data_IF_506213328185
#
_entry.id   IF_506213328185
#
_cell.length_a   1.000
_cell.length_b   1.000
_cell.length_c   1.000
_cell.angle_alpha   90.00
_cell.angle_beta   90.00
_cell.angle_gamma   90.00
#
_symmetry.space_group_name_H-M   'P 1'
#
loop_
_entity.id
_entity.type
_entity.pdbx_description
1 polymer ?
#
# COMPACT_ATOMS: atom_id res chain seq x y z
N UNK A 1 -5.26 11.75 -28.16
CA UNK A 1 -5.81 12.65 -27.31
C UNK A 1 -5.78 11.74 -25.49
N UNK A 2 -5.22 12.89 -24.71
CA UNK A 2 -5.01 12.15 -23.58
C UNK A 2 -6.36 12.83 -22.74
N UNK A 3 -7.52 11.70 -22.35
CA UNK A 3 -8.32 11.63 -21.69
C UNK A 3 -7.81 12.06 -20.20
N UNK A 4 -8.02 13.64 -19.41
CA UNK A 4 -7.79 14.08 -18.33
C UNK A 4 -9.08 13.13 -17.63
N UNK A 5 -8.22 12.64 -16.55
CA UNK A 5 -9.33 11.28 -15.76
C UNK A 5 -9.05 12.44 -14.39
N UNK A 6 -10.08 12.92 -13.84
CA UNK A 6 -10.22 13.95 -12.28
C UNK A 6 -9.38 12.91 -11.29
N UNK A 7 -8.76 13.32 -10.37
CA UNK A 7 -8.18 12.88 -9.14
C UNK A 7 -9.23 12.03 -8.69
N UNK A 8 -10.75 12.78 -8.34
CA UNK A 8 -11.58 12.54 -7.63
C UNK A 8 -12.31 10.97 -8.62
N UNK A 9 -12.27 10.62 -9.53
CA UNK A 9 -12.70 9.32 -10.10
C UNK A 9 -11.52 7.83 -9.97
N UNK A 10 -10.37 8.90 -9.38
CA UNK A 10 -9.23 7.29 -8.73
C UNK A 10 -9.99 6.93 -7.41
N UNK A 11 -10.10 7.60 -6.62
CA UNK A 11 -10.40 7.56 -4.96
C UNK A 11 -11.22 5.69 -5.13
N UNK A 12 -12.21 5.73 -5.72
CA UNK A 12 -12.58 4.79 -5.52
C UNK A 12 -12.68 3.14 -5.40
N UNK A 13 -11.12 2.71 -6.21
CA UNK A 13 -10.39 1.67 -6.35
C UNK A 13 -9.20 2.02 -5.72
N UNK A 14 -8.86 3.11 -5.31
CA UNK A 14 -7.47 2.91 -4.11
C UNK A 14 -7.68 2.59 -2.88
N UNK A 15 -8.67 2.81 -2.10
CA UNK A 15 -9.04 3.29 -1.18
C UNK A 15 -9.23 2.05 -0.37
N UNK A 16 -8.81 0.76 -0.63
CA UNK A 16 -8.99 -0.54 -0.13
C UNK A 16 -7.78 -1.23 0.11
N UNK A 17 -6.67 -0.69 0.85
CA UNK A 17 -6.61 -1.65 1.64
C UNK A 17 -6.86 -3.14 1.95
N UNK A 18 -8.06 -4.04 1.26
CA UNK A 18 -8.99 -5.19 1.14
C UNK A 18 -8.99 -5.47 2.67
N UNK A 19 -10.06 -4.85 3.36
CA UNK A 19 -10.35 -5.97 5.03
C UNK A 19 -10.18 -7.46 4.75
N UNK A 20 -9.78 -7.72 5.34
CA UNK A 20 -10.06 -9.65 5.41
C UNK A 20 -11.30 -9.49 5.30
N UNK A 21 -12.39 -9.02 5.50
CA UNK A 21 -13.70 -8.76 5.90
C UNK A 21 -14.36 -9.22 4.94
N UNK A 22 -14.33 -8.55 3.86
CA UNK A 22 -14.99 -8.38 2.44
C UNK A 22 -14.78 -9.47 1.29
N UNK A 23 -13.95 -10.52 1.41
CA UNK A 23 -13.74 -11.57 0.88
C UNK A 23 -14.95 -12.07 0.30
N UNK A 24 -16.09 -11.53 -0.23
CA UNK A 24 -16.79 -12.05 -0.54
C UNK A 24 -16.02 -12.40 -2.22
N UNK A 25 -16.43 -13.55 -2.72
CA UNK A 25 -16.37 -14.44 -4.04
C UNK A 25 -17.37 -13.58 -4.87
N UNK A 26 -16.92 -12.55 -5.57
CA UNK A 26 -18.37 -12.30 -6.54
C UNK A 26 -17.35 -12.13 -8.07
N UNK A 27 -17.85 -13.30 -8.55
CA UNK A 27 -17.58 -13.25 -10.07
C UNK A 27 -17.83 -12.69 -10.91
N UNK A 28 -18.72 -11.57 -10.71
CA UNK A 28 -19.54 -10.23 -11.00
C UNK A 28 -18.53 -8.82 -10.74
N UNK A 29 -17.74 -8.55 -10.07
CA UNK A 29 -17.06 -7.76 -9.76
C UNK A 29 -16.07 -7.22 -10.66
N UNK A 30 -16.31 -5.90 -10.57
CA UNK A 30 -15.44 -5.20 -11.60
C UNK A 30 -14.33 -5.42 -11.73
N UNK A 31 -13.42 -5.47 -13.22
CA UNK A 31 -11.88 -6.05 -13.78
C UNK A 31 -11.41 -7.21 -12.81
N UNK A 32 -12.45 -8.50 -12.74
CA UNK A 32 -11.71 -9.74 -12.43
C UNK A 32 -11.84 -10.21 -13.49
N UNK A 33 -11.02 -10.93 -14.03
CA UNK A 33 -11.23 -12.04 -14.98
C UNK A 33 -10.70 -13.63 -14.12
N UNK A 34 -11.08 -15.13 -15.26
CA UNK A 34 -11.01 -15.75 -14.88
C UNK A 34 -9.66 -16.22 -15.83
N UNK A 35 -8.94 -17.42 -14.65
CA UNK A 35 -8.17 -17.72 -15.63
C UNK A 35 -8.15 -18.83 -15.96
N UNK A 36 -7.57 -18.85 -17.28
CA UNK A 36 -8.32 -20.96 -18.45
C UNK A 36 -7.89 -21.62 -17.34
N UNK A 37 -8.68 -22.55 -17.59
CA UNK A 37 -8.49 -23.81 -16.84
C UNK A 37 -8.95 -23.70 -15.34
N UNK A 38 -8.92 -22.60 -14.74
CA UNK A 38 -9.64 -22.78 -13.45
C UNK A 38 -10.51 -21.69 -12.82
N UNK A 39 -11.21 -22.51 -11.16
CA UNK A 39 -12.25 -21.45 -10.98
C UNK A 39 -12.37 -20.58 -10.58
N UNK A 40 -11.05 -20.14 -10.90
CA UNK A 40 -10.14 -19.01 -9.79
C UNK A 40 -10.11 -17.71 -10.75
N UNK A 41 -10.51 -16.48 -10.04
CA UNK A 41 -10.72 -15.13 -10.81
C UNK A 41 -9.95 -14.50 -10.81
N UNK A 42 -8.83 -13.59 -11.45
CA UNK A 42 -7.76 -12.71 -10.65
C UNK A 42 -7.94 -11.23 -11.05
N UNK A 43 -7.81 -10.38 -10.36
CA UNK A 43 -7.70 -9.21 -10.46
C UNK A 43 -6.35 -8.24 -10.31
N UNK A 44 -5.64 -8.21 -11.35
CA UNK A 44 -4.44 -7.35 -11.88
C UNK A 44 -4.66 -5.65 -11.54
N UNK A 45 -3.98 -5.09 -9.96
CA UNK A 45 -4.34 -3.57 -10.18
C UNK A 45 -3.14 -3.07 -9.59
N UNK A 46 -3.58 -1.48 -9.31
CA UNK A 46 -2.57 -0.94 -8.91
C UNK A 46 -2.40 0.43 -9.70
N UNK A 47 -0.92 1.84 -9.64
CA UNK A 47 -1.19 2.78 -9.90
C UNK A 47 0.27 3.05 -10.42
N UNK A 48 0.12 4.06 -11.05
CA UNK A 48 1.83 4.72 -11.32
C UNK A 48 2.01 6.22 -10.17
N UNK A 49 2.81 6.62 -9.87
CA UNK A 49 2.56 7.85 -8.85
C UNK A 49 4.13 8.66 -9.14
N UNK A 50 4.75 9.74 -9.69
CA UNK A 50 5.75 10.39 -9.53
C UNK A 50 5.37 11.73 -8.71
N UNK A 51 6.48 11.61 -7.55
CA UNK A 51 5.81 12.58 -6.80
C UNK A 51 7.31 14.00 -6.73
N UNK A 52 6.80 15.08 -6.84
CA UNK A 52 7.79 16.31 -6.88
C UNK A 52 7.96 16.59 -5.88
N UNK A 53 8.74 16.77 -4.87
CA UNK A 53 8.94 17.53 -3.47
C UNK A 53 10.29 18.45 -3.22
N UNK A 54 9.85 19.43 -2.77
CA UNK A 54 10.77 20.57 -2.91
C UNK A 54 10.54 20.87 -0.86
N UNK A 55 11.48 20.78 -0.68
CA UNK A 55 12.20 21.30 0.70
C UNK A 55 12.53 22.20 0.59
N UNK A 56 12.39 23.36 1.52
CA UNK A 56 13.01 24.87 1.77
C UNK A 56 14.15 25.10 2.50
N UNK A 57 14.58 24.10 3.55
CA UNK A 57 15.58 23.39 3.97
C UNK A 57 16.16 21.60 3.62
N UNK A 58 17.12 21.38 4.35
CA UNK A 58 17.42 19.83 3.73
C UNK A 58 16.76 19.26 4.99
N UNK A 59 16.12 17.76 4.84
CA UNK A 59 15.40 17.32 5.57
C UNK A 59 16.84 15.65 5.64
N UNK A 60 17.78 15.75 5.14
CA UNK A 60 19.05 15.03 5.81
C UNK A 60 18.11 13.50 4.91
N UNK A 61 17.02 13.02 4.21
CA UNK A 61 16.83 12.24 3.58
C UNK A 61 16.34 12.28 1.88
N UNK A 62 16.48 11.87 1.09
CA UNK A 62 15.75 12.14 -0.18
C UNK A 62 14.07 11.70 -0.52
N UNK A 63 13.68 10.82 0.17
CA UNK A 63 12.28 10.14 0.22
C UNK A 63 11.90 9.64 1.34
N UNK A 64 12.23 9.90 2.12
CA UNK A 64 11.28 10.03 3.34
C UNK A 64 11.53 10.93 4.73
N UNK A 65 10.25 11.25 5.16
CA UNK A 65 10.48 12.46 6.37
C UNK A 65 11.11 11.57 7.23
N UNK A 66 12.17 11.90 7.73
CA UNK A 66 12.82 11.10 9.50
C UNK A 66 13.19 12.62 10.13
N UNK A 67 12.53 12.84 11.13
CA UNK A 67 12.90 13.97 12.39
C UNK A 67 14.41 13.71 12.67
N UNK A 68 14.53 12.55 13.27
CA UNK A 68 16.22 12.02 13.10
C UNK A 68 17.06 12.45 12.41
N UNK A 69 16.62 12.64 11.11
CA UNK A 69 17.87 12.59 10.51
C UNK A 69 17.79 14.27 9.79
N UNK A 70 17.39 14.98 10.53
CA UNK A 70 17.77 16.30 9.90
C UNK A 70 18.51 17.03 10.56
N UNK A 71 19.52 18.06 9.68
CA UNK A 71 20.42 18.22 10.17
C UNK A 71 20.45 19.39 11.29
N UNK A 72 20.66 19.04 12.31
CA UNK A 72 21.03 20.48 13.47
C UNK A 72 22.39 21.00 13.87
N UNK A 73 23.43 20.47 13.32
CA UNK A 73 24.77 20.99 13.28
C UNK A 73 25.51 20.54 11.90
N UNK A 74 26.76 21.08 11.88
CA UNK A 74 27.85 20.98 10.83
C UNK A 74 27.14 21.36 9.37
N UNK A 75 27.89 20.96 8.71
CA UNK A 75 28.01 21.63 6.67
C UNK A 75 26.86 21.44 6.26
N UNK A 76 25.60 20.44 6.58
CA UNK A 76 24.52 20.14 6.37
C UNK A 76 23.37 20.79 6.49
N UNK A 77 23.88 21.93 7.23
CA UNK A 77 22.80 22.39 7.99
C UNK A 77 22.83 23.77 7.12
N UNK A 78 23.84 23.78 6.19
CA UNK A 78 23.67 24.91 5.47
C UNK A 78 23.76 25.11 3.95
N UNK A 79 22.97 23.35 3.85
CA UNK A 79 22.73 23.02 2.56
C UNK A 79 21.71 24.24 1.99
N UNK A 80 20.99 24.49 1.06
CA UNK A 80 19.87 25.46 0.71
C UNK A 80 18.63 24.49 0.76
N UNK A 81 17.63 24.57 -0.52
CA UNK A 81 16.57 24.10 -0.66
C UNK A 81 17.10 22.75 -1.10
N UNK A 82 16.14 21.45 -1.27
CA UNK A 82 16.23 20.07 -1.94
C UNK A 82 14.98 19.80 -3.04
N UNK A 83 15.42 19.62 -3.76
CA UNK A 83 14.57 19.05 -4.73
C UNK A 83 14.57 17.54 -5.28
N UNK A 84 14.07 16.82 -5.32
CA UNK A 84 13.41 15.30 -4.97
C UNK A 84 12.33 14.87 -6.31
N UNK A 85 12.87 14.09 -7.04
CA UNK A 85 11.51 13.15 -8.07
C UNK A 85 11.58 11.86 -7.62
N UNK A 86 10.50 11.23 -7.63
CA UNK A 86 10.34 9.55 -7.55
C UNK A 86 9.41 9.11 -7.99
N UNK A 87 9.27 8.14 -7.67
CA UNK A 87 7.95 6.97 -8.07
C UNK A 87 7.44 6.04 -7.23
N UNK A 88 8.48 6.00 -5.98
CA UNK A 88 8.51 4.78 -5.11
C UNK A 88 6.88 4.32 -4.42
N UNK A 89 5.70 5.30 -4.46
CA UNK A 89 4.63 4.75 -4.03
C UNK A 89 3.81 4.22 -5.36
N UNK A 90 4.08 4.26 -6.67
CA UNK A 90 4.40 3.39 -7.92
C UNK A 90 3.66 1.41 -7.02
N UNK A 91 2.40 1.40 -7.07
CA UNK A 91 1.90 0.13 -6.73
C UNK A 91 1.51 -0.81 -7.43
N UNK A 92 1.96 -2.29 -7.35
CA UNK A 92 1.10 -3.26 -8.37
C UNK A 92 0.72 -4.28 -6.91
N UNK A 93 -0.70 -4.71 -7.41
CA UNK A 93 -1.65 -5.79 -6.55
C UNK A 93 -2.28 -6.67 -7.29
N UNK A 94 -2.34 -7.68 -6.93
CA UNK A 94 -3.19 -9.12 -7.50
C UNK A 94 -3.84 -9.74 -6.20
N UNK A 95 -5.17 -10.32 -6.85
CA UNK A 95 -6.31 -10.44 -5.47
C UNK A 95 -6.49 -11.53 -6.79
N UNK A 96 -6.56 -12.81 -6.13
CA UNK A 96 -7.06 -14.25 -6.77
C UNK A 96 -8.46 -14.67 -5.81
N UNK A 97 -9.40 -14.99 -6.15
CA UNK A 97 -10.51 -15.45 -5.72
C UNK A 97 -10.82 -16.91 -6.40
N UNK A 98 -11.09 -17.67 -5.24
CA UNK A 98 -12.22 -19.68 -6.36
C UNK A 98 -12.80 -19.86 -4.89
N UNK A 99 -13.67 -20.44 -5.25
CA UNK A 99 -14.45 -21.22 -4.30
C UNK A 99 -14.14 -22.94 -4.39
N UNK A 100 -13.71 -22.80 -2.97
CA UNK A 100 -13.31 -24.53 -2.93
C UNK A 100 -13.70 -24.86 -1.69
N UNK A 101 -13.82 -26.53 -1.77
CA UNK A 101 -14.50 -27.49 -0.80
C UNK A 101 -14.29 -26.67 0.56
N UNK A 102 -13.56 -25.74 1.15
CA UNK A 102 -13.64 -25.35 2.39
C UNK A 102 -14.77 -23.70 2.38
N UNK A 103 -14.76 -23.36 1.06
CA UNK A 103 -15.72 -22.24 1.36
C UNK A 103 -15.25 -20.81 0.56
N UNK A 104 -15.02 -20.13 0.30
CA UNK A 104 -14.55 -18.87 -0.19
C UNK A 104 -13.64 -18.72 0.03
N UNK A 105 -12.16 -18.74 -1.10
CA UNK A 105 -10.81 -18.68 -0.96
C UNK A 105 -10.28 -17.08 -1.52
N UNK A 106 -9.31 -16.39 -1.16
CA UNK A 106 -8.79 -15.18 -1.32
C UNK A 106 -7.19 -15.66 -1.03
N UNK A 107 -6.84 -15.07 -2.05
CA UNK A 107 -4.64 -14.70 -2.24
C UNK A 107 -4.80 -13.53 -2.28
N UNK A 108 -4.32 -12.01 -1.44
CA UNK A 108 -3.79 -10.96 -1.83
C UNK A 108 -2.44 -10.74 -1.72
N UNK A 109 -1.83 -9.85 -2.74
CA UNK A 109 -0.43 -9.45 -2.76
C UNK A 109 -0.08 -8.05 -3.32
N UNK A 110 0.06 -7.25 -2.54
CA UNK A 110 0.52 -5.59 -2.39
C UNK A 110 2.08 -5.31 -2.73
N UNK A 111 2.39 -4.78 -3.36
CA UNK A 111 4.00 -4.18 -2.91
C UNK A 111 4.68 -2.91 -3.59
N UNK A 112 5.18 -1.75 -3.53
CA UNK A 112 5.83 -1.04 -3.54
C UNK A 112 6.95 -0.84 -3.82
N UNK A 113 7.58 0.21 -4.57
CA UNK A 113 9.27 0.18 -4.31
C UNK A 113 9.98 1.37 -3.42
N UNK A 114 9.16 1.35 -1.95
CA UNK A 114 9.76 1.68 -0.89
C UNK A 114 10.87 1.14 0.21
N UNK A 115 11.44 0.15 -0.54
CA UNK A 115 11.75 -1.18 0.12
C UNK A 115 13.31 -1.15 0.88
N UNK A 116 13.85 0.12 0.31
CA UNK A 116 14.86 0.71 1.11
C UNK A 116 14.70 2.32 1.49
N UNK A 117 14.49 2.55 2.67
CA UNK A 117 14.51 3.80 3.50
C UNK A 117 16.12 3.97 4.05
N UNK A 118 16.87 3.68 2.93
CA UNK A 118 18.16 4.12 3.13
C UNK A 118 18.53 4.93 3.78
N UNK A 119 18.88 5.58 5.20
CA UNK A 119 19.52 7.00 5.73
C UNK A 119 20.40 7.17 5.29
N UNK A 120 21.05 7.46 3.74
CA UNK A 120 21.78 8.06 3.32
C UNK A 120 21.98 8.44 1.68
N UNK A 121 22.98 8.89 1.51
CA UNK A 121 23.29 9.52 0.22
C UNK A 121 23.05 8.82 -0.89
N UNK A 122 22.90 7.49 -0.99
CA UNK A 122 22.83 6.83 -2.35
C UNK A 122 21.18 6.86 -3.17
N UNK A 123 21.74 7.89 -3.94
CA UNK A 123 20.44 7.75 -4.93
C UNK A 123 19.53 7.00 -5.00
N UNK A 124 18.42 7.52 -4.40
CA UNK A 124 16.70 7.05 -4.75
C UNK A 124 16.66 5.39 -5.30
N UNK A 125 17.49 4.53 -4.63
CA UNK A 125 17.30 3.17 -5.26
C UNK A 125 16.01 2.40 -5.01
N UNK A 126 15.40 2.05 -5.99
CA UNK A 126 14.29 1.30 -6.52
C UNK A 126 14.16 0.18 -5.38
N UNK A 127 13.97 -0.26 -4.67
CA UNK A 127 13.38 -1.49 -3.95
C UNK A 127 12.27 -2.11 -3.54
N UNK A 128 12.20 -3.21 -3.74
CA UNK A 128 10.79 -3.92 -4.22
C UNK A 128 10.58 -3.65 -2.41
N UNK A 129 9.11 -3.48 -1.75
CA UNK A 129 8.31 -3.84 -0.86
C UNK A 129 7.31 -4.87 -0.77
N UNK A 130 7.53 -5.65 -0.26
CA UNK A 130 5.91 -5.99 0.34
C UNK A 130 5.72 -5.63 0.98
N UNK A 131 4.38 -5.48 0.78
CA UNK A 131 3.16 -4.46 1.74
C UNK A 131 2.12 -5.56 2.53
N UNK A 132 1.60 -6.35 1.39
CA UNK A 132 0.58 -7.62 1.49
C UNK A 132 1.30 -8.92 1.07
N UNK A 133 0.92 -9.93 1.59
CA UNK A 133 0.66 -11.06 0.77
C UNK A 133 0.11 -12.26 2.30
N UNK A 134 -0.97 -12.48 1.77
CA UNK A 134 -2.01 -13.60 2.55
C UNK A 134 -2.80 -14.26 1.93
N UNK A 135 -3.08 -14.94 2.76
CA UNK A 135 -4.31 -16.37 2.14
C UNK A 135 -5.44 -16.30 3.13
N UNK A 136 -6.71 -15.94 2.39
CA UNK A 136 -8.15 -16.20 3.42
C UNK A 136 -8.64 -17.42 3.38
N UNK A 137 -9.65 -17.97 3.95
CA UNK A 137 -10.39 -19.27 3.29
C UNK A 137 -11.36 -18.32 4.59
N UNK A 138 -13.08 -18.26 4.27
CA UNK A 138 -13.75 -17.84 5.12
C UNK A 138 -13.53 -16.69 6.09
N UNK A 139 -13.78 -16.74 7.25
CA UNK A 139 -13.08 -15.97 8.36
C UNK A 139 -11.84 -16.15 8.86
N UNK A 140 -10.86 -17.32 8.43
CA UNK A 140 -9.67 -17.25 8.57
C UNK A 140 -8.19 -17.06 7.37
N UNK A 141 -7.51 -15.81 8.18
CA UNK A 141 -6.66 -15.45 7.13
C UNK A 141 -4.94 -15.72 8.21
N UNK A 142 -4.44 -16.01 6.87
CA UNK A 142 -2.80 -16.01 7.52
C UNK A 142 -1.94 -15.66 6.45
N UNK A 143 -0.85 -14.88 6.92
CA UNK A 143 0.47 -14.12 5.82
C UNK A 143 0.93 -13.04 6.57
N UNK A 144 1.49 -12.54 5.38
CA UNK A 144 1.99 -11.07 5.98
C UNK A 144 0.89 -9.77 5.66
N UNK A 145 0.89 -9.22 6.65
CA UNK A 145 -0.31 -7.69 6.00
C UNK A 145 -0.23 -6.59 7.18
N UNK A 146 -1.33 -5.70 7.59
CA UNK A 146 -1.68 -4.89 8.08
C UNK A 146 -1.32 -5.45 9.80
N UNK A 147 -0.78 -5.26 10.65
CA UNK A 147 -2.05 -5.86 12.34
C UNK A 147 -3.08 -5.01 12.25
N UNK A 148 -3.81 -6.21 13.51
CA UNK A 148 -5.22 -5.76 13.50
C UNK A 148 -5.61 -4.65 14.19
N UNK A 149 -4.58 -4.40 14.66
CA UNK A 149 -4.83 -2.66 15.98
C UNK A 149 -4.66 -1.74 14.99
N UNK A 150 -4.41 -1.51 13.77
CA UNK A 150 -4.59 -0.10 12.69
C UNK A 150 -5.84 -0.23 12.29
N UNK A 151 -5.77 0.89 12.29
CA UNK A 151 -7.30 1.65 11.31
C UNK A 151 -6.91 1.94 9.92
N UNK A 152 -6.54 1.17 8.64
CA UNK A 152 -6.55 2.11 7.62
C UNK A 152 -7.17 3.39 7.05
N UNK A 153 -8.79 3.26 7.21
CA UNK A 153 -9.15 4.47 7.13
C UNK A 153 -9.00 5.32 7.74
N UNK A 154 -8.34 5.43 8.74
CA UNK A 154 -7.67 6.93 9.75
C UNK A 154 -6.77 7.05 8.97
N UNK A 155 -6.17 6.59 7.73
CA UNK A 155 -4.75 7.15 7.23
C UNK A 155 -5.27 8.13 6.36
N UNK A 156 -4.51 9.71 6.60
CA UNK A 156 -4.66 10.69 5.78
C UNK A 156 -4.17 10.64 4.16
N UNK A 157 -5.74 11.04 2.74
CA UNK A 157 -4.56 10.94 2.04
C UNK A 157 -3.72 12.08 1.69
N UNK A 158 -2.39 11.57 1.86
CA UNK A 158 -1.20 12.95 1.46
C UNK A 158 -0.82 12.83 0.41
N UNK A 159 -0.71 13.84 -0.29
CA UNK A 159 0.09 13.78 -1.43
C UNK A 159 1.69 13.40 -1.28
N UNK A 160 2.28 13.51 -0.45
CA UNK A 160 3.48 12.98 -0.42
C UNK A 160 3.08 12.04 1.01
N UNK A 161 3.04 10.87 0.38
CA UNK A 161 3.26 9.27 0.72
C UNK A 161 4.02 9.68 2.26
N UNK A 162 5.57 9.67 2.41
CA UNK A 162 6.50 9.62 3.08
C UNK A 162 6.93 10.98 4.16
N UNK A 163 5.83 11.38 3.50
CA UNK A 163 6.30 12.94 4.11
C UNK A 163 6.02 13.60 5.37
N UNK A 164 5.73 14.71 6.59
CA UNK A 164 5.76 14.71 7.73
C UNK A 164 4.60 14.21 8.60
N UNK A 165 3.85 13.53 8.29
CA UNK A 165 2.64 12.73 8.41
C UNK A 165 2.78 11.77 9.51
N UNK A 166 2.28 12.10 10.63
CA UNK A 166 2.58 10.85 11.40
C UNK A 166 1.25 9.56 11.46
N UNK A 167 2.08 8.51 10.52
CA UNK A 167 0.84 7.79 10.36
C UNK A 167 2.03 6.42 10.91
N UNK A 168 1.78 5.95 12.03
CA UNK A 168 2.14 4.58 12.54
C UNK A 168 1.31 3.49 12.10
N UNK A 169 2.49 2.70 11.51
CA UNK A 169 1.84 1.45 10.90
C UNK A 169 2.87 0.42 10.72
N UNK A 170 1.95 -0.93 11.63
CA UNK A 170 2.87 -2.13 11.57
C UNK A 170 2.37 -3.22 10.88
N UNK A 171 3.13 -3.55 9.87
CA UNK A 171 3.45 -4.92 9.42
C UNK A 171 3.56 -5.88 9.76
N UNK A 172 2.70 -7.22 9.77
CA UNK A 172 3.37 -8.63 10.60
C UNK A 172 2.77 -9.65 9.75
N UNK A 173 3.74 -10.68 9.95
CA UNK A 173 3.29 -12.02 9.39
C UNK A 173 2.61 -12.87 10.56
N UNK A 174 1.66 -13.50 10.42
CA UNK A 174 0.43 -14.05 11.11
C UNK A 174 -0.70 -14.28 10.82
N UNK A 175 -1.56 -15.07 11.86
CA UNK A 175 -3.03 -15.56 11.82
C UNK A 175 -3.93 -14.80 12.12
N UNK A 176 -5.48 -14.72 11.88
CA UNK A 176 -6.27 -14.07 12.21
C UNK A 176 -7.78 -14.80 12.14
N UNK A 177 -8.86 -15.04 13.02
CA UNK A 177 -9.79 -15.85 12.89
C UNK A 177 -10.65 -14.41 12.98
N UNK A 178 -12.17 -14.36 12.42
CA UNK A 178 -13.14 -13.18 12.53
C UNK A 178 -13.89 -13.95 12.88
N UNK A 179 -14.63 -13.15 14.03
CA UNK A 179 -15.82 -13.58 14.63
C UNK A 179 -16.90 -12.48 14.57
N UNK A 180 -17.93 -13.10 13.57
CA UNK A 180 -18.89 -12.15 13.76
C UNK A 180 -19.80 -11.85 14.85
N UNK A 181 -20.32 -11.41 15.80
CA UNK A 181 -20.69 -11.23 16.66
C UNK A 181 -21.99 -10.21 16.73
N UNK A 182 -23.52 -10.49 16.51
CA UNK A 182 -24.51 -9.53 15.93
C UNK A 182 -24.54 -9.26 14.75
N UNK A 183 -26.07 -8.89 14.50
CA UNK A 183 -26.13 -8.55 13.18
C UNK A 183 -25.88 -6.87 13.27
N UNK A 184 -25.04 -6.38 13.01
CA UNK A 184 -24.88 -4.63 12.80
C UNK A 184 -26.56 -4.61 11.95
N UNK A 185 -27.43 -3.79 12.28
CA UNK A 185 -28.27 -2.96 11.56
C UNK A 185 -27.55 -1.84 11.42
#
# INVERSE_FOLDING_TARGET
EFTYVPAATMKADEEASPRVDNAVIDPKMKGFFRIPGTDTTMKVGGYAKVDFIYDTKPIGTFDYFVTSAIPTSGPDTRRGSQFTVHAKQTRLNLDLRSDTDWGPARIFFEADWYGDASYGFSSGGYRFRLRHAYGQVRNFAAGYSFSAFMDNDAFPDTLDFAGPGSAPYLTVAGARYTWKVGAST
#
